data_IF_385419210382
#
_entry.id   IF_385419210382
#
_cell.length_a   1.000
_cell.length_b   1.000
_cell.length_c   1.000
_cell.angle_alpha   90.00
_cell.angle_beta   90.00
_cell.angle_gamma   90.00
#
_symmetry.space_group_name_H-M   'P 1'
#
loop_
_entity.id
_entity.type
_entity.pdbx_description
1 polymer ?
#
# COMPACT_ATOMS: atom_id res chain seq x y z
N UNK A 1 -34.64 50.37 37.49
CA UNK A 1 -35.89 48.89 37.31
C UNK A 1 -35.45 48.19 35.68
N UNK A 2 -34.89 46.88 36.14
CA UNK A 2 -34.61 46.22 34.68
C UNK A 2 -35.08 44.71 35.12
N UNK A 3 -36.61 44.00 34.62
CA UNK A 3 -37.25 42.85 35.19
C UNK A 3 -35.90 41.57 34.45
N UNK A 4 -35.72 40.86 34.94
CA UNK A 4 -35.35 39.64 34.22
C UNK A 4 -36.03 38.30 34.69
N UNK A 5 -36.44 37.99 33.25
CA UNK A 5 -36.97 37.24 33.14
C UNK A 5 -36.76 35.50 32.80
N UNK A 6 -36.46 34.53 33.93
CA UNK A 6 -35.99 32.87 33.95
C UNK A 6 -37.03 32.39 33.27
N UNK A 7 -36.83 32.09 32.00
CA UNK A 7 -37.52 30.72 31.29
C UNK A 7 -36.76 29.77 31.52
N UNK A 8 -37.38 28.85 31.88
CA UNK A 8 -37.50 27.06 32.94
C UNK A 8 -38.53 26.45 31.80
N UNK A 9 -37.31 25.63 31.17
CA UNK A 9 -37.85 24.84 30.11
C UNK A 9 -37.73 23.58 30.83
N UNK A 10 -39.50 22.87 31.30
CA UNK A 10 -38.78 21.74 31.77
C UNK A 10 -39.72 20.53 30.72
N UNK A 11 -38.22 19.71 29.91
CA UNK A 11 -38.55 18.36 28.96
C UNK A 11 -39.01 17.45 29.52
N UNK A 12 -40.27 17.19 28.99
CA UNK A 12 -41.05 15.91 29.45
C UNK A 12 -40.21 14.64 28.81
N UNK A 13 -39.77 14.17 29.74
CA UNK A 13 -39.58 12.63 29.78
C UNK A 13 -40.75 11.85 29.21
N UNK A 14 -41.08 11.91 27.46
CA UNK A 14 -42.21 10.74 26.67
C UNK A 14 -41.19 9.26 27.05
N UNK A 15 -41.65 8.60 27.88
CA UNK A 15 -41.10 7.07 27.18
C UNK A 15 -41.85 6.50 26.15
N UNK A 16 -41.10 6.79 24.78
CA UNK A 16 -41.83 5.61 23.74
C UNK A 16 -41.80 4.45 23.89
N UNK A 17 -42.75 3.66 24.14
CA UNK A 17 -42.50 2.15 23.76
C UNK A 17 -42.58 1.91 22.74
N UNK A 18 -41.00 1.60 21.94
CA UNK A 18 -40.94 1.18 20.92
C UNK A 18 -42.09 -0.39 20.64
N UNK A 19 -43.17 -0.37 20.51
CA UNK A 19 -43.40 -1.22 20.07
C UNK A 19 -42.87 -1.99 18.57
N UNK A 20 -41.91 -2.94 19.07
CA UNK A 20 -41.59 -3.34 17.61
C UNK A 20 -42.41 -4.42 17.22
N UNK A 21 -42.67 -3.88 16.17
CA UNK A 21 -43.61 -4.60 15.39
C UNK A 21 -42.84 -6.03 14.72
N UNK A 22 -42.81 -6.84 15.19
CA UNK A 22 -42.41 -8.97 14.34
C UNK A 22 -42.75 -8.40 13.08
N UNK A 23 -41.72 -8.01 12.26
CA UNK A 23 -42.10 -8.57 11.14
C UNK A 23 -41.85 -9.93 10.67
N UNK A 24 -42.39 -10.84 9.99
CA UNK A 24 -42.28 -12.29 10.32
C UNK A 24 -40.59 -12.34 9.60
N UNK A 25 -39.29 -12.49 10.06
CA UNK A 25 -38.13 -12.32 9.29
C UNK A 25 -38.59 -13.53 8.72
N UNK A 26 -37.97 -13.16 7.51
CA UNK A 26 -37.65 -14.07 6.62
C UNK A 26 -36.36 -14.50 7.55
N UNK A 27 -36.33 -15.91 7.76
CA UNK A 27 -34.53 -15.73 8.17
C UNK A 27 -34.01 -16.70 6.79
N UNK A 28 -33.17 -15.96 6.68
CA UNK A 28 -32.30 -16.27 5.57
C UNK A 28 -31.92 -17.64 5.89
N UNK A 29 -32.50 -19.01 5.01
CA UNK A 29 -31.43 -19.89 5.32
C UNK A 29 -30.29 -20.07 4.60
N UNK A 30 -29.30 -19.96 4.82
CA UNK A 30 -27.68 -20.79 4.39
C UNK A 30 -27.17 -21.99 4.12
N UNK A 31 -27.88 -22.43 3.16
CA UNK A 31 -27.76 -23.72 3.23
C UNK A 31 -26.13 -23.97 2.70
N UNK A 32 -25.41 -24.78 3.85
CA UNK A 32 -24.01 -24.83 3.33
C UNK A 32 -24.16 -26.60 3.02
N UNK A 33 -23.43 -27.00 2.08
CA UNK A 33 -23.25 -28.27 1.48
C UNK A 33 -22.44 -29.49 2.65
N UNK A 34 -23.26 -30.35 3.06
CA UNK A 34 -23.18 -31.11 3.77
C UNK A 34 -21.68 -31.74 3.32
N UNK A 35 -21.65 -31.89 2.19
CA UNK A 35 -20.17 -32.27 1.67
C UNK A 35 -19.39 -31.15 1.97
N UNK A 36 -18.38 -31.44 3.40
CA UNK A 36 -17.27 -30.03 3.66
C UNK A 36 -16.09 -30.83 2.71
N UNK A 37 -15.51 -29.70 1.85
CA UNK A 37 -14.63 -29.95 0.69
C UNK A 37 -13.42 -30.12 1.91
N UNK A 38 -13.31 -31.43 1.69
CA UNK A 38 -12.08 -32.03 2.65
C UNK A 38 -11.10 -31.55 1.78
N UNK A 39 -10.28 -30.22 2.51
CA UNK A 39 -8.86 -30.09 1.54
C UNK A 39 -8.22 -31.39 1.46
N UNK A 40 -8.08 -31.88 0.54
CA UNK A 40 -7.66 -33.10 0.19
C UNK A 40 -5.79 -33.27 -0.12
N UNK A 41 -5.19 -32.34 -0.39
CA UNK A 41 -3.78 -31.77 -0.93
C UNK A 41 -2.64 -31.70 0.45
N UNK A 42 -2.95 -31.65 1.12
CA UNK A 42 -2.33 -31.88 2.69
C UNK A 42 -1.88 -33.42 3.10
N UNK A 43 -2.37 -34.57 2.22
CA UNK A 43 -1.83 -35.82 2.64
C UNK A 43 -0.55 -36.31 1.85
N UNK A 44 0.33 -35.20 1.27
CA UNK A 44 1.12 -35.59 0.69
C UNK A 44 2.88 -35.21 1.13
N UNK A 45 2.67 -34.51 2.09
CA UNK A 45 3.50 -34.09 3.16
C UNK A 45 3.56 -34.73 4.92
N UNK A 46 4.63 -35.38 4.80
CA UNK A 46 5.02 -35.81 6.18
C UNK A 46 4.78 -34.53 7.07
N UNK A 47 4.31 -34.76 8.57
CA UNK A 47 3.92 -33.84 9.72
C UNK A 47 5.15 -33.11 9.59
N UNK A 48 6.36 -33.22 9.89
CA UNK A 48 7.43 -32.05 9.83
C UNK A 48 7.57 -31.42 8.74
N UNK A 49 7.44 -32.26 7.41
CA UNK A 49 7.45 -31.37 6.19
C UNK A 49 6.75 -30.45 5.88
N UNK A 50 5.51 -30.67 6.58
CA UNK A 50 4.42 -29.17 6.91
C UNK A 50 4.77 -28.98 7.86
N UNK A 51 5.13 -29.03 8.67
CA UNK A 51 5.90 -27.89 9.83
C UNK A 51 7.06 -26.88 8.88
N UNK A 52 7.86 -27.64 8.61
CA UNK A 52 8.94 -26.73 7.84
C UNK A 52 8.16 -25.94 6.74
N UNK A 53 7.05 -26.35 6.04
CA UNK A 53 6.37 -25.66 4.53
C UNK A 53 5.46 -24.26 5.40
N UNK A 54 5.03 -24.48 6.35
CA UNK A 54 3.72 -23.65 6.97
C UNK A 54 4.56 -22.49 7.95
N UNK A 55 4.67 -21.59 7.57
CA UNK A 55 4.52 -20.83 9.24
C UNK A 55 3.38 -21.01 10.22
N UNK A 56 4.03 -21.14 11.32
CA UNK A 56 3.01 -21.20 12.60
C UNK A 56 2.29 -20.11 12.90
N UNK A 57 1.54 -20.20 14.18
CA UNK A 57 0.80 -18.96 14.69
C UNK A 57 1.48 -18.07 15.20
N UNK A 58 2.98 -18.57 15.39
CA UNK A 58 4.08 -17.81 16.50
C UNK A 58 4.24 -16.93 15.35
N UNK A 59 4.99 -17.63 14.20
CA UNK A 59 5.75 -16.94 13.35
C UNK A 59 5.14 -15.59 12.64
N UNK A 60 2.92 -15.95 12.59
CA UNK A 60 2.58 -15.07 12.05
C UNK A 60 2.35 -13.89 13.00
N UNK A 61 2.75 -14.26 14.36
CA UNK A 61 2.55 -12.93 15.19
C UNK A 61 3.43 -12.25 15.26
N UNK A 62 5.09 -13.03 15.11
CA UNK A 62 6.14 -12.05 15.23
C UNK A 62 6.44 -11.57 14.13
N UNK A 63 6.03 -12.04 12.99
CA UNK A 63 5.99 -11.53 11.85
C UNK A 63 4.81 -9.79 11.79
N UNK A 64 3.58 -9.74 12.35
CA UNK A 64 2.96 -8.76 12.59
C UNK A 64 3.56 -7.58 13.09
N UNK A 65 4.34 -7.74 14.50
CA UNK A 65 5.39 -7.35 15.27
C UNK A 65 5.89 -6.62 14.83
N UNK A 66 6.81 -6.87 13.88
CA UNK A 66 8.15 -6.62 13.50
C UNK A 66 7.59 -5.27 12.33
N UNK A 67 6.33 -5.41 11.59
CA UNK A 67 6.05 -4.29 10.87
C UNK A 67 5.07 -3.40 11.20
N UNK A 68 4.25 -3.79 12.63
CA UNK A 68 3.36 -2.94 13.39
C UNK A 68 4.04 -1.48 13.37
N UNK A 69 5.38 -0.64 14.06
CA UNK A 69 6.15 0.34 13.73
C UNK A 69 5.85 1.17 12.38
N UNK A 70 6.00 0.64 11.37
CA UNK A 70 5.94 0.54 10.01
C UNK A 70 4.69 1.57 10.00
N UNK A 71 3.62 0.44 10.18
CA UNK A 71 2.23 0.75 9.93
C UNK A 71 2.04 2.16 10.89
N UNK A 72 2.31 1.98 12.09
CA UNK A 72 1.97 3.31 12.76
C UNK A 72 2.64 4.41 12.39
N UNK A 73 3.69 4.22 11.92
CA UNK A 73 4.52 5.70 11.27
C UNK A 73 3.70 6.03 10.00
N UNK A 74 3.02 5.13 8.82
CA UNK A 74 2.03 5.07 8.07
C UNK A 74 1.23 6.21 8.16
N UNK A 75 0.46 5.68 9.17
CA UNK A 75 -0.87 6.07 9.76
C UNK A 75 -1.00 7.16 10.34
N UNK A 76 0.63 7.90 10.84
CA UNK A 76 1.07 9.08 11.74
C UNK A 76 1.18 9.97 10.43
N UNK A 77 0.99 9.85 8.83
CA UNK A 77 1.51 10.96 7.79
C UNK A 77 2.90 10.71 7.55
N UNK A 78 3.76 9.89 8.65
CA UNK A 78 5.17 10.44 8.21
C UNK A 78 5.95 8.80 7.11
N UNK A 79 5.58 8.72 5.83
CA UNK A 79 6.14 7.19 5.35
C UNK A 79 7.28 7.20 5.42
N UNK A 80 8.05 8.55 4.56
CA UNK A 80 9.69 8.49 4.13
C UNK A 80 10.08 9.08 5.43
N UNK A 81 10.33 8.61 6.91
CA UNK A 81 10.85 8.52 7.64
C UNK A 81 11.53 7.10 8.23
N UNK A 82 10.67 6.00 7.68
CA UNK A 82 10.81 4.89 7.61
C UNK A 82 11.23 4.20 6.83
N UNK A 83 11.57 4.31 5.71
CA UNK A 83 12.13 3.57 4.34
C UNK A 83 13.54 3.43 4.86
N UNK A 84 14.27 2.54 5.27
CA UNK A 84 15.79 2.22 5.93
C UNK A 84 16.08 0.83 5.14
N UNK A 85 17.10 0.18 5.07
CA UNK A 85 16.85 -1.19 5.04
C UNK A 85 16.31 -2.04 5.45
N UNK A 86 15.45 -2.35 6.84
CA UNK A 86 14.92 -3.18 7.63
C UNK A 86 13.65 -2.76 7.33
N UNK A 87 13.27 -1.66 7.02
CA UNK A 87 11.89 -1.17 6.87
C UNK A 87 11.44 -0.91 5.46
N UNK A 88 10.14 -1.35 5.01
CA UNK A 88 9.93 -1.02 3.96
C UNK A 88 8.21 -0.78 4.36
N UNK A 89 7.48 0.31 3.49
CA UNK A 89 6.29 0.61 3.34
C UNK A 89 5.85 -0.22 2.66
N UNK A 90 6.14 -0.70 1.38
CA UNK A 90 5.61 -1.35 0.13
C UNK A 90 5.00 -2.62 0.96
N UNK A 91 3.81 -3.05 0.20
CA UNK A 91 2.62 -3.94 0.13
C UNK A 91 2.20 -3.76 2.25
N UNK A 92 2.58 -2.98 2.78
CA UNK A 92 1.68 -2.33 3.93
C UNK A 92 0.65 -1.46 3.83
N UNK A 93 0.66 -1.18 2.40
CA UNK A 93 -0.24 -0.01 2.45
C UNK A 93 -1.83 -0.53 2.84
N UNK A 94 -2.10 -1.57 2.58
CA UNK A 94 -3.64 -2.47 2.87
C UNK A 94 -3.66 -2.79 4.17
N UNK A 95 -2.32 -2.50 5.15
CA UNK A 95 -2.73 -2.76 6.68
C UNK A 95 -2.78 -1.22 7.24
N UNK A 96 -2.38 -0.53 6.74
CA UNK A 96 -2.90 1.08 7.42
C UNK A 96 -4.38 0.98 7.21
N UNK A 97 -5.04 1.51 8.44
CA UNK A 97 -6.26 2.11 8.70
C UNK A 97 -7.07 2.52 7.66
N UNK A 98 -6.67 3.02 6.96
CA UNK A 98 -7.55 3.20 5.62
C UNK A 98 -7.64 2.20 4.80
N UNK A 99 -6.67 1.74 4.59
CA UNK A 99 -6.48 0.37 3.76
C UNK A 99 -7.39 -1.59 4.49
N UNK A 100 -7.35 -1.11 5.63
CA UNK A 100 -8.04 -2.47 6.23
C UNK A 100 -9.15 -1.63 5.91
N UNK A 101 -10.06 -0.62 6.23
CA UNK A 101 -11.15 0.11 6.14
C UNK A 101 -11.85 -0.34 4.61
N UNK A 102 -10.71 0.07 3.23
CA UNK A 102 -11.34 -0.43 2.48
C UNK A 102 -11.09 -1.61 2.11
N UNK A 103 -10.43 -2.47 2.41
CA UNK A 103 -10.58 -3.89 2.53
C UNK A 103 -11.74 -4.42 2.64
N UNK A 104 -12.34 -4.11 3.70
CA UNK A 104 -13.72 -4.33 4.40
C UNK A 104 -14.32 -4.01 4.42
N UNK A 105 -15.00 -2.71 3.57
CA UNK A 105 -15.91 -2.61 2.35
C UNK A 105 -15.77 -2.70 1.39
N UNK A 106 -14.54 -3.74 0.50
CA UNK A 106 -14.76 -4.26 -0.42
C UNK A 106 -14.96 -5.40 -0.63
N UNK A 107 -14.59 -6.59 0.71
CA UNK A 107 -14.84 -7.95 1.60
C UNK A 107 -16.67 -7.93 1.72
N UNK A 108 -16.90 -6.91 2.21
CA UNK A 108 -18.33 -6.70 2.45
C UNK A 108 -19.41 -6.63 1.41
N UNK A 109 -18.66 -5.70 0.37
CA UNK A 109 -20.06 -5.43 -0.61
C UNK A 109 -19.86 -6.25 -1.89
N UNK A 110 -18.45 -7.28 -2.13
CA UNK A 110 -18.70 -8.82 -2.47
C UNK A 110 -19.21 -9.95 -1.95
N UNK A 111 -19.57 -9.50 -0.73
CA UNK A 111 -20.36 -10.98 0.37
C UNK A 111 -21.60 -10.34 -0.14
N UNK A 112 -22.49 -9.44 -0.23
CA UNK A 112 -23.61 -8.70 -0.30
C UNK A 112 -23.93 -9.07 -1.89
N UNK A 113 -22.91 -8.68 -2.73
CA UNK A 113 -23.42 -9.21 -4.42
C UNK A 113 -24.01 -10.32 -4.44
N UNK A 114 -23.34 -11.21 -3.89
CA UNK A 114 -23.37 -12.64 -3.82
C UNK A 114 -24.60 -13.26 -3.36
N UNK A 115 -24.61 -13.10 -1.87
CA UNK A 115 -26.09 -13.05 -1.32
C UNK A 115 -27.21 -12.46 -1.95
N UNK A 116 -27.47 -11.33 -2.51
CA UNK A 116 -28.44 -10.74 -3.49
C UNK A 116 -28.32 -11.62 -4.61
N UNK A 117 -27.36 -12.07 -5.06
CA UNK A 117 -27.73 -12.88 -6.24
C UNK A 117 -28.29 -14.06 -5.80
N UNK A 118 -28.10 -14.41 -5.26
CA UNK A 118 -28.97 -15.94 -4.58
C UNK A 118 -29.64 -15.55 -4.43
N UNK A 119 -30.34 -14.56 -3.66
CA UNK A 119 -32.27 -14.15 -3.05
C UNK A 119 -32.74 -13.84 -4.08
N UNK A 120 -32.10 -13.22 -5.37
CA UNK A 120 -32.86 -12.76 -6.28
C UNK A 120 -32.86 -14.22 -7.89
N UNK A 121 -32.39 -15.18 -7.39
CA UNK A 121 -32.57 -16.67 -8.05
C UNK A 121 -33.47 -17.25 -7.31
N UNK A 122 -33.67 -17.17 -6.04
CA UNK A 122 -34.56 -18.07 -5.19
C UNK A 122 -35.92 -17.39 -5.19
N UNK A 123 -36.01 -16.17 -5.20
CA UNK A 123 -37.56 -15.38 -5.72
C UNK A 123 -38.12 -15.50 -6.98
N UNK A 124 -37.12 -16.04 -7.89
CA UNK A 124 -37.78 -16.06 -9.47
C UNK A 124 -37.66 -18.22 -9.59
N UNK A 125 -37.99 -18.52 -8.37
CA UNK A 125 -38.44 -20.13 -7.96
C UNK A 125 -36.87 -21.02 -9.19
N UNK A 126 -36.21 -20.35 -9.65
CA UNK A 126 -35.00 -21.21 -9.97
C UNK A 126 -34.54 -22.70 -8.82
N UNK A 127 -34.89 -24.12 -9.43
CA UNK A 127 -34.97 -24.98 -8.43
C UNK A 127 -33.55 -24.72 -7.94
N UNK A 128 -32.53 -24.78 -8.71
CA UNK A 128 -30.53 -24.65 -8.41
C UNK A 128 -30.23 -23.42 -8.57
N UNK A 129 -29.05 -22.55 -7.31
CA UNK A 129 -28.36 -21.95 -8.20
C UNK A 129 -27.60 -21.95 -9.38
N UNK A 130 -27.72 -21.00 -10.01
CA UNK A 130 -26.87 -19.96 -11.03
C UNK A 130 -25.61 -19.92 -10.93
N UNK A 131 -24.67 -21.23 -10.27
CA UNK A 131 -22.96 -20.78 -10.18
C UNK A 131 -22.78 -19.93 -11.42
N UNK A 132 -22.85 -19.67 -12.25
CA UNK A 132 -22.37 -19.00 -13.56
C UNK A 132 -22.40 -17.43 -13.47
N UNK A 133 -23.82 -17.14 -12.83
CA UNK A 133 -24.23 -15.92 -13.01
C UNK A 133 -23.70 -15.81 -11.47
N UNK A 134 -23.33 -16.04 -10.54
CA UNK A 134 -23.02 -15.95 -8.91
C UNK A 134 -21.77 -15.53 -9.28
N UNK A 135 -20.76 -16.27 -10.12
CA UNK A 135 -19.47 -16.17 -10.46
C UNK A 135 -19.47 -14.38 -11.15
N UNK A 136 -19.82 -14.25 -12.33
CA UNK A 136 -20.17 -13.55 -13.30
C UNK A 136 -20.15 -12.00 -11.89
N UNK A 137 -21.38 -11.80 -11.36
CA UNK A 137 -20.93 -10.98 -10.27
C UNK A 137 -20.32 -10.29 -9.40
N UNK A 138 -19.49 -11.72 -8.66
CA UNK A 138 -18.38 -11.72 -8.30
C UNK A 138 -17.01 -11.25 -8.60
N UNK A 139 -17.18 -11.30 -9.92
CA UNK A 139 -16.17 -11.19 -10.79
C UNK A 139 -16.16 -9.95 -11.12
N UNK A 140 -17.21 -9.17 -10.95
CA UNK A 140 -17.98 -7.53 -11.31
C UNK A 140 -17.65 -6.76 -10.02
N UNK A 141 -17.74 -7.38 -9.14
CA UNK A 141 -17.59 -6.00 -7.68
C UNK A 141 -16.13 -6.58 -7.58
N UNK A 142 -15.09 -7.75 -8.20
CA UNK A 142 -13.96 -7.70 -7.48
C UNK A 142 -12.79 -7.11 -8.68
N UNK A 143 -13.39 -6.24 -9.61
CA UNK A 143 -12.74 -5.81 -10.69
C UNK A 143 -12.08 -4.99 -10.21
N UNK A 144 -12.32 -3.86 -9.54
CA UNK A 144 -11.57 -2.42 -9.00
C UNK A 144 -10.62 -3.46 -7.99
N UNK A 145 -10.66 -3.86 -7.07
CA UNK A 145 -9.44 -4.40 -6.68
C UNK A 145 -8.37 -5.67 -7.88
N UNK A 146 -8.88 -6.32 -8.84
CA UNK A 146 -7.97 -6.50 -9.27
C UNK A 146 -7.02 -5.35 -10.57
N UNK A 147 -8.06 -4.38 -11.03
CA UNK A 147 -7.11 -3.08 -11.72
C UNK A 147 -6.15 -2.76 -10.32
N UNK A 148 -6.20 -2.12 -9.31
CA UNK A 148 -5.48 -2.06 -8.65
C UNK A 148 -4.50 -2.68 -8.15
N UNK A 149 -4.68 -4.19 -8.18
CA UNK A 149 -3.44 -5.25 -7.85
C UNK A 149 -2.53 -5.54 -8.65
N UNK A 150 -3.16 -5.00 -10.25
CA UNK A 150 -2.34 -5.02 -11.35
C UNK A 150 -1.35 -4.14 -11.36
N UNK A 151 -2.41 -2.48 -11.31
CA UNK A 151 -1.25 -1.18 -11.10
C UNK A 151 -0.53 -1.43 -10.32
N UNK A 152 -0.46 -2.13 -9.08
CA UNK A 152 0.74 -1.77 -8.24
C UNK A 152 1.60 -3.00 -8.34
N UNK A 153 1.39 -4.21 -9.56
CA UNK A 153 2.49 -4.97 -9.56
C UNK A 153 3.41 -4.37 -10.71
N UNK A 154 2.88 -3.64 -11.60
CA UNK A 154 3.11 -2.43 -12.22
C UNK A 154 4.26 -1.68 -11.72
N UNK A 155 3.55 -0.91 -11.30
CA UNK A 155 4.59 0.03 -10.22
C UNK A 155 5.84 -0.63 -9.64
N UNK A 156 5.31 -2.08 -8.88
CA UNK A 156 6.54 -3.16 -8.02
C UNK A 156 7.67 -3.30 -9.16
N UNK A 157 7.10 -3.73 -10.54
CA UNK A 157 7.99 -4.22 -11.45
C UNK A 157 8.89 -2.78 -11.97
N UNK A 158 8.48 -1.57 -11.99
CA UNK A 158 9.24 -0.05 -12.48
C UNK A 158 10.57 -0.54 -11.36
N UNK A 159 9.93 -0.57 -10.03
CA UNK A 159 10.85 0.02 -9.09
C UNK A 159 12.28 -1.24 -8.73
N UNK A 160 11.72 -2.52 -9.35
CA UNK A 160 13.03 -3.19 -8.96
C UNK A 160 13.52 -2.96 -10.33
N UNK A 161 13.28 -3.02 -11.42
CA UNK A 161 13.75 -2.53 -12.69
C UNK A 161 15.19 -1.65 -12.29
N UNK A 162 14.52 -0.08 -11.89
CA UNK A 162 14.53 1.10 -11.43
C UNK A 162 16.26 0.69 -10.43
N UNK A 163 15.57 -0.15 -9.57
CA UNK A 163 16.88 -0.99 -8.26
C UNK A 163 18.13 -1.74 -9.28
N UNK A 164 17.58 -2.24 -10.10
CA UNK A 164 18.78 -2.91 -10.92
C UNK A 164 19.59 -2.57 -12.21
N UNK A 165 19.04 -1.43 -12.23
CA UNK A 165 19.70 -0.07 -13.00
C UNK A 165 20.85 0.57 -12.08
N UNK A 166 19.86 1.16 -11.38
CA UNK A 166 21.18 1.97 -10.39
C UNK A 166 22.35 1.24 -9.54
N UNK A 167 22.16 -0.36 -9.18
CA UNK A 167 23.53 -1.21 -8.85
C UNK A 167 24.48 -1.29 -9.59
N UNK A 168 23.48 -1.48 -11.02
CA UNK A 168 24.37 -1.70 -12.56
C UNK A 168 25.38 0.08 -12.57
N UNK A 169 24.67 0.94 -12.47
CA UNK A 169 25.47 1.88 -12.74
C UNK A 169 26.35 2.44 -11.56
N UNK A 170 26.28 1.66 -10.48
CA UNK A 170 27.38 1.93 -9.78
C UNK A 170 28.04 1.66 -9.24
N UNK A 171 28.21 0.12 -9.92
CA UNK A 171 29.39 -0.94 -10.47
C UNK A 171 30.14 -0.62 -11.38
N UNK A 172 29.71 0.17 -12.43
CA UNK A 172 30.16 0.88 -14.04
C UNK A 172 31.02 1.71 -13.41
N UNK A 173 30.65 2.23 -12.36
CA UNK A 173 31.04 3.64 -11.32
C UNK A 173 32.71 3.47 -11.17
N UNK A 174 32.67 2.42 -10.29
CA UNK A 174 33.50 2.25 -9.38
C UNK A 174 34.26 1.61 -9.95
N UNK A 175 34.36 0.60 -11.35
CA UNK A 175 35.51 -0.14 -12.11
C UNK A 175 35.77 0.94 -13.16
N UNK A 176 35.03 2.29 -13.30
CA UNK A 176 36.03 3.65 -14.36
C UNK A 176 36.69 3.86 -13.39
N UNK A 177 36.75 4.02 -11.65
CA UNK A 177 37.35 5.18 -11.22
C UNK A 177 38.26 4.09 -10.56
N UNK A 178 38.64 2.69 -11.10
CA UNK A 178 39.77 1.32 -10.56
C UNK A 178 40.67 1.79 -12.09
N UNK A 179 39.97 1.73 -13.13
CA UNK A 179 41.03 1.83 -14.28
C UNK A 179 41.56 3.51 -14.77
N UNK A 180 41.15 4.48 -14.60
CA UNK A 180 41.31 5.53 -13.99
C UNK A 180 42.68 5.64 -13.28
N UNK A 181 42.36 5.20 -12.26
CA UNK A 181 43.54 5.22 -10.93
C UNK A 181 44.67 4.19 -11.01
N UNK A 182 44.29 3.11 -12.30
CA UNK A 182 45.53 2.32 -12.76
C UNK A 182 46.26 2.78 -13.20
N UNK A 183 45.50 3.87 -14.25
CA UNK A 183 45.85 4.77 -15.81
C UNK A 183 46.93 5.67 -14.82
N UNK A 184 46.49 6.44 -14.01
CA UNK A 184 47.13 7.51 -13.56
C UNK A 184 48.60 6.91 -12.70
N UNK A 185 48.60 5.76 -12.26
CA UNK A 185 49.60 5.30 -11.17
C UNK A 185 50.69 4.67 -12.08
N UNK A 186 50.04 4.22 -13.47
CA UNK A 186 51.41 4.00 -14.41
C UNK A 186 52.03 5.37 -15.18
N UNK A 187 51.32 6.20 -15.31
CA UNK A 187 52.28 7.80 -15.79
C UNK A 187 53.07 8.32 -14.84
N UNK A 188 52.43 8.13 -13.39
CA UNK A 188 53.74 8.46 -12.76
C UNK A 188 54.56 7.70 -12.50
N UNK A 189 55.18 6.53 -12.68
CA UNK A 189 56.23 5.99 -12.63
C UNK A 189 56.96 6.20 -13.76
N UNK A 190 56.55 6.52 -15.01
CA UNK A 190 57.81 6.74 -15.80
C UNK A 190 58.14 8.34 -16.22
N UNK A 191 58.05 8.89 -15.14
CA UNK A 191 58.35 10.57 -15.32
C UNK A 191 59.97 10.86 -14.30
N UNK A 192 60.82 9.37 -13.89
CA UNK A 192 61.76 9.01 -13.29
C UNK A 192 63.12 8.94 -13.97
N UNK A 193 63.67 9.51 -14.52
CA UNK A 193 64.40 9.23 -15.33
C UNK A 193 65.24 10.29 -16.18
N UNK A 194 65.03 11.46 -16.27
CA UNK A 194 65.89 12.37 -17.19
C UNK A 194 66.02 13.52 -16.34
N UNK A 195 67.10 14.00 -15.53
CA UNK A 195 67.14 15.10 -15.09
C UNK A 195 69.12 15.34 -15.25
N UNK A 196 69.37 15.08 -16.57
CA UNK A 196 70.48 15.71 -17.10
C UNK A 196 70.63 16.60 -18.31
N UNK A 197 70.87 17.98 -17.47
CA UNK A 197 71.75 18.82 -18.39
C UNK A 197 71.29 19.95 -19.34
N UNK A 198 70.66 21.64 -18.60
CA UNK A 198 70.90 22.58 -19.13
C UNK A 198 70.67 22.38 -20.77
N UNK A 199 69.78 23.53 -20.99
CA UNK A 199 69.54 25.24 -20.96
C UNK A 199 68.29 25.97 -21.65
N UNK A 200 68.55 27.21 -21.76
CA UNK A 200 67.82 28.62 -21.56
C UNK A 200 66.75 28.17 -22.82
N UNK A 201 65.60 28.48 -22.63
CA UNK A 201 64.82 29.49 -23.37
C UNK A 201 63.29 29.89 -23.07
N UNK A 202 62.94 30.69 -23.19
CA UNK A 202 61.57 31.47 -23.45
C UNK A 202 60.45 30.72 -22.78
N UNK A 203 60.28 31.58 -21.93
CA UNK A 203 58.56 31.93 -20.92
C UNK A 203 57.62 32.15 -21.98
N UNK A 204 56.94 30.77 -22.40
CA UNK A 204 55.47 31.65 -23.45
C UNK A 204 54.15 30.68 -21.87
N UNK A 205 54.16 31.80 -22.18
CA UNK A 205 52.57 31.84 -21.11
C UNK A 205 51.20 31.27 -22.40
N UNK A 206 50.73 30.13 -21.56
CA UNK A 206 49.40 29.89 -22.39
C UNK A 206 48.76 29.49 -21.24
N UNK A 207 48.10 30.66 -20.86
CA UNK A 207 46.97 30.48 -20.50
C UNK A 207 45.55 29.56 -21.08
N UNK A 208 45.38 28.34 -20.44
CA UNK A 208 44.40 27.68 -20.76
C UNK A 208 43.01 27.70 -20.43
N UNK A 209 42.21 28.85 -20.43
CA UNK A 209 40.80 28.60 -19.94
C UNK A 209 40.18 27.41 -20.42
N UNK A 210 39.57 26.34 -19.18
CA UNK A 210 38.99 25.39 -19.39
C UNK A 210 37.58 25.66 -18.61
N UNK A 211 36.75 25.78 -19.23
CA UNK A 211 35.02 26.21 -19.58
C UNK A 211 34.60 25.05 -18.94
N UNK A 212 34.00 24.47 -17.65
CA UNK A 212 34.11 23.16 -17.44
C UNK A 212 32.24 23.82 -17.89
N UNK A 213 32.04 23.35 -18.89
CA UNK A 213 30.03 23.17 -19.42
C UNK A 213 29.37 22.36 -18.52
N UNK A 214 29.07 22.01 -17.06
CA UNK A 214 28.58 21.37 -16.55
C UNK A 214 26.79 21.68 -17.24
N UNK A 215 26.35 20.85 -18.17
CA UNK A 215 25.19 20.45 -18.57
C UNK A 215 24.38 19.75 -17.39
N UNK A 216 23.73 20.39 -16.35
CA UNK A 216 22.65 19.92 -15.66
C UNK A 216 21.50 19.54 -16.65
N UNK A 217 21.44 18.42 -16.87
CA UNK A 217 20.42 17.79 -17.73
C UNK A 217 19.20 17.47 -16.60
N UNK A 218 18.70 18.75 -16.52
CA UNK A 218 17.07 18.61 -15.42
C UNK A 218 16.27 18.22 -16.27
N UNK A 219 15.68 16.77 -16.54
CA UNK A 219 14.72 16.33 -16.91
C UNK A 219 13.41 16.65 -16.10
N UNK A 220 13.14 17.60 -15.55
CA UNK A 220 11.66 17.89 -14.81
C UNK A 220 10.40 17.54 -15.43
N UNK A 221 10.26 15.96 -15.78
CA UNK A 221 8.93 15.49 -15.50
C UNK A 221 7.87 16.50 -15.06
N UNK A 222 7.64 17.65 -15.70
CA UNK A 222 6.19 17.78 -15.43
C UNK A 222 5.13 17.58 -15.90
N UNK A 223 4.17 16.57 -14.45
CA UNK A 223 2.57 16.11 -15.40
C UNK A 223 2.22 17.19 -15.13
N UNK A 224 2.33 18.02 -15.83
CA UNK A 224 1.10 19.20 -15.82
C UNK A 224 -0.42 18.26 -15.82
N UNK A 225 -0.85 18.21 -14.39
CA UNK A 225 -2.46 17.46 -14.46
C UNK A 225 -3.11 19.20 -14.11
N UNK A 226 -3.58 19.79 -15.27
CA UNK A 226 -4.10 20.94 -14.85
C UNK A 226 -5.90 20.43 -14.99
N UNK A 227 -6.29 20.35 -13.48
CA UNK A 227 -7.44 20.21 -12.41
C UNK A 227 -8.07 21.91 -12.47
N UNK A 228 -8.33 22.65 -13.76
CA UNK A 228 -9.03 23.86 -13.40
C UNK A 228 -10.40 23.31 -12.47
N UNK A 229 -10.20 23.28 -11.26
CA UNK A 229 -11.65 23.20 -9.94
C UNK A 229 -11.79 24.37 -9.50
N UNK A 230 -11.70 25.93 -9.24
CA UNK A 230 -12.08 26.75 -8.68
C UNK A 230 -13.16 26.52 -7.59
N UNK A 231 -12.70 25.50 -6.70
CA UNK A 231 -13.87 24.95 -5.65
C UNK A 231 -13.08 25.79 -4.60
N UNK A 232 -14.15 27.12 -3.63
CA UNK A 232 -13.72 27.80 -2.75
C UNK A 232 -13.70 27.17 -1.58
N UNK A 233 -12.59 27.49 -0.66
CA UNK A 233 -12.04 26.85 0.49
C UNK A 233 -13.34 27.56 1.47
N UNK A 234 -14.64 26.62 1.68
CA UNK A 234 -15.17 26.67 2.89
C UNK A 234 -14.72 25.56 3.53
N UNK A 235 -14.09 26.62 4.93
CA UNK A 235 -13.20 24.87 5.72
C UNK A 235 -14.53 24.12 7.08
N UNK A 236 -15.31 23.49 6.21
CA UNK A 236 -16.00 22.93 6.86
C UNK A 236 -15.24 21.37 7.43
N UNK A 237 -14.99 21.99 8.51
CA UNK A 237 -14.44 20.77 9.60
C UNK A 237 -15.54 19.09 9.19
N UNK A 238 -14.76 18.53 8.44
CA UNK A 238 -15.13 17.03 8.65
C UNK A 238 -15.48 16.29 10.05
N UNK A 239 -16.95 16.03 9.86
CA UNK A 239 -17.05 15.69 11.04
C UNK A 239 -16.22 14.32 11.20
N UNK A 240 -15.43 14.26 12.79
CA UNK A 240 -14.83 12.94 13.23
C UNK A 240 -15.71 11.82 13.17
N UNK A 241 -15.17 10.54 12.97
CA UNK A 241 -15.61 9.66 12.87
C UNK A 241 -15.90 9.18 14.11
N UNK A 242 -17.13 9.26 14.36
CA UNK A 242 -17.81 8.94 16.04
C UNK A 242 -17.48 7.35 16.30
N UNK A 243 -16.80 7.02 17.45
CA UNK A 243 -16.07 5.90 17.90
C UNK A 243 -17.46 4.91 17.84
N UNK A 244 -17.50 4.27 16.66
CA UNK A 244 -18.22 2.91 16.89
C UNK A 244 -18.46 1.74 18.12
N UNK A 245 -19.72 1.80 18.82
CA UNK A 245 -19.59 0.65 20.17
C UNK A 245 -19.21 -0.35 19.50
N UNK A 246 -18.14 -1.21 20.46
CA UNK A 246 -17.34 -2.44 20.07
C UNK A 246 -18.21 -3.47 20.25
N UNK A 247 -18.12 -4.67 19.46
CA UNK A 247 -19.42 -6.02 19.66
C UNK A 247 -19.00 -6.58 21.13
N UNK A 248 -19.81 -6.54 21.95
CA UNK A 248 -20.06 -7.17 23.41
C UNK A 248 -20.26 -8.52 22.75
N UNK A 249 -18.76 -9.13 22.97
CA UNK A 249 -18.50 -10.63 23.13
C UNK A 249 -19.76 -11.45 24.14
N UNK A 250 -20.91 -12.20 23.73
CA UNK A 250 -21.40 -12.76 24.45
C UNK A 250 -20.67 -14.50 24.85
N UNK A 251 -20.19 -14.31 26.21
CA UNK A 251 -19.66 -15.69 26.03
C UNK A 251 -20.50 -16.55 26.36
N UNK A 252 -20.95 -17.68 25.43
CA UNK A 252 -21.47 -18.82 25.82
C UNK A 252 -21.13 -19.72 26.66
#
# INVERSE_FOLDING_TARGET
>A
MASASTTTTTGATGATTCTSSSTSGVVRRVHFSDSGHACREFEMYGEDEACSIWYDCSDYDAMKESFAFVIFMMDAGCPDKVEDENHTTRGLEKRCEEGQWTRYERKRDYYDAVLDEQERQWEQDEEEDDQEKISQIAQQVNRESRLEAYDQGVLDEIDVYGHSLRLRYMHTREQGDTLNSCMHMHMHMHMHMHTGTDTDAATVDLTLSSTNSSSTNSNSFTNSFTSQGQGQDSQHALPQPQPQPQPQLQVL
#
